data_IF_492533019442
#
_entry.id   IF_492533019442
#
_cell.length_a   1.000
_cell.length_b   1.000
_cell.length_c   1.000
_cell.angle_alpha   90.00
_cell.angle_beta   90.00
_cell.angle_gamma   90.00
#
_symmetry.space_group_name_H-M   'P 1'
#
loop_
_entity.id
_entity.type
_entity.pdbx_description
1 polymer ?
#
# COMPACT_ATOMS: atom_id res chain seq x y z
N UNK A 1 9.98 38.39 8.99
CA UNK A 1 10.30 36.61 9.19
C UNK A 1 9.99 35.15 8.61
N UNK A 2 10.91 35.48 7.78
CA UNK A 2 11.22 34.22 6.54
C UNK A 2 11.15 33.10 7.55
N UNK A 3 10.05 31.97 7.30
CA UNK A 3 10.10 30.75 7.74
C UNK A 3 10.53 30.37 6.55
N UNK A 4 11.67 29.25 7.04
CA UNK A 4 11.51 28.14 5.27
C UNK A 4 10.83 26.96 5.95
N UNK A 5 9.61 26.84 4.88
CA UNK A 5 8.73 25.83 5.18
C UNK A 5 9.91 24.64 4.42
N UNK A 6 10.08 23.47 5.75
CA UNK A 6 10.42 21.59 5.88
C UNK A 6 9.67 21.30 4.10
N UNK A 7 10.82 20.39 3.45
CA UNK A 7 10.58 19.72 2.02
C UNK A 7 9.65 19.12 2.76
N UNK A 8 8.09 18.51 1.99
CA UNK A 8 7.09 17.37 2.16
C UNK A 8 8.06 15.74 2.33
N UNK A 9 9.27 16.18 1.58
CA UNK A 9 9.86 14.86 1.57
C UNK A 9 11.16 15.15 2.90
N UNK A 10 11.45 15.58 3.27
CA UNK A 10 12.24 15.87 4.35
C UNK A 10 11.73 15.52 5.78
N UNK A 11 10.31 15.94 5.56
CA UNK A 11 9.30 15.44 6.70
C UNK A 11 8.82 14.13 7.07
N UNK A 12 8.77 13.50 5.55
CA UNK A 12 8.24 12.04 5.42
C UNK A 12 9.50 11.22 5.73
N UNK A 13 11.10 11.26 5.05
CA UNK A 13 12.17 10.93 5.65
C UNK A 13 12.63 11.31 7.04
N UNK A 14 12.08 12.20 7.93
CA UNK A 14 12.02 11.89 9.36
C UNK A 14 10.93 11.09 10.28
N UNK A 15 9.98 11.28 9.76
CA UNK A 15 8.75 10.08 9.97
C UNK A 15 9.31 8.80 10.22
N UNK A 16 9.59 8.34 8.67
CA UNK A 16 10.13 6.91 8.46
C UNK A 16 11.16 6.51 9.83
N UNK A 17 12.24 7.23 9.87
CA UNK A 17 13.45 7.04 10.81
C UNK A 17 12.98 6.89 12.47
N UNK A 18 12.01 7.99 12.80
CA UNK A 18 11.43 7.92 14.02
C UNK A 18 10.88 6.19 14.13
N UNK A 19 9.69 6.15 13.37
CA UNK A 19 8.78 4.93 13.15
C UNK A 19 9.70 3.76 13.28
N UNK A 20 11.05 3.48 12.30
CA UNK A 20 11.97 2.89 12.59
C UNK A 20 12.91 2.56 14.07
N UNK A 21 12.65 3.21 14.76
CA UNK A 21 13.51 3.39 16.21
C UNK A 21 12.56 3.18 16.68
N UNK A 22 11.08 2.95 16.65
CA UNK A 22 9.85 2.98 17.61
C UNK A 22 9.39 1.68 18.00
N UNK A 23 9.38 1.08 16.08
CA UNK A 23 8.25 0.17 15.81
C UNK A 23 9.03 -0.87 15.29
N UNK A 24 8.83 -2.33 15.50
CA UNK A 24 9.01 -3.49 14.84
C UNK A 24 8.67 -3.33 13.56
N UNK A 25 9.72 -3.58 12.72
CA UNK A 25 9.63 -3.44 10.66
C UNK A 25 8.61 -4.13 9.93
N UNK A 26 7.73 -4.85 11.09
CA UNK A 26 6.82 -5.52 10.38
C UNK A 26 5.41 -4.41 10.59
N UNK A 27 5.46 -4.05 11.41
CA UNK A 27 4.33 -2.70 12.33
C UNK A 27 4.51 -1.67 11.49
N UNK A 28 5.74 -1.37 11.29
CA UNK A 28 5.45 0.12 10.14
C UNK A 28 5.85 -0.12 8.91
N UNK A 29 5.86 -1.32 8.27
CA UNK A 29 5.64 -1.76 6.75
C UNK A 29 3.60 -1.87 6.66
N UNK A 30 3.35 -2.46 8.21
CA UNK A 30 1.61 -2.47 8.00
C UNK A 30 1.25 -1.15 8.26
N UNK A 31 1.84 -0.19 8.68
CA UNK A 31 1.82 1.53 9.15
C UNK A 31 1.50 1.92 7.92
N UNK A 32 2.47 1.54 6.94
CA UNK A 32 2.67 2.28 5.73
C UNK A 32 1.80 1.88 4.85
N UNK A 33 1.17 0.74 4.65
CA UNK A 33 0.38 -0.02 3.94
C UNK A 33 -0.99 0.81 4.36
N UNK A 34 -1.24 1.18 5.25
CA UNK A 34 -3.19 1.55 5.84
C UNK A 34 -2.86 3.46 6.05
N UNK A 35 -1.60 3.76 6.04
CA UNK A 35 -1.32 5.32 5.52
C UNK A 35 -1.19 5.48 4.08
N UNK A 36 -0.75 4.79 3.34
CA UNK A 36 -0.85 4.67 1.63
C UNK A 36 -2.56 5.14 1.36
N UNK A 37 -3.11 4.21 1.87
CA UNK A 37 -4.88 3.95 1.80
C UNK A 37 -5.65 5.10 2.30
N UNK A 38 -4.52 6.22 2.96
CA UNK A 38 -5.04 7.79 3.21
C UNK A 38 -4.85 8.20 1.77
N UNK A 39 -4.03 8.30 0.69
CA UNK A 39 -3.58 9.04 -0.38
C UNK A 39 -4.68 8.94 -1.72
N UNK A 40 -4.87 7.43 -1.90
CA UNK A 40 -6.01 7.52 -2.43
C UNK A 40 -6.81 6.02 -2.01
N UNK A 41 -8.35 6.66 -1.60
CA UNK A 41 -9.21 5.49 -1.06
C UNK A 41 -9.07 4.36 -1.39
N UNK A 42 -8.80 3.66 -0.93
CA UNK A 42 -7.99 1.89 -1.07
C UNK A 42 -9.35 1.23 -1.09
N UNK A 43 -10.73 1.66 -0.66
CA UNK A 43 -12.00 1.22 -0.30
C UNK A 43 -12.77 1.34 -1.82
N UNK A 44 -12.57 2.44 -2.10
CA UNK A 44 -13.19 3.00 -3.77
C UNK A 44 -12.23 2.13 -4.68
N UNK A 45 -11.04 2.00 -4.49
CA UNK A 45 -10.00 1.74 -5.57
C UNK A 45 -10.21 -0.09 -5.69
N UNK A 46 -10.73 -0.82 -4.39
CA UNK A 46 -10.70 -2.39 -4.44
C UNK A 46 -12.13 -2.20 -5.13
N UNK A 47 -13.44 -1.61 -4.77
CA UNK A 47 -14.50 -1.15 -5.54
C UNK A 47 -14.79 -1.45 -6.99
N UNK A 48 -13.76 -0.59 -7.29
CA UNK A 48 -13.30 -0.32 -8.70
C UNK A 48 -13.05 -1.50 -9.52
N UNK A 49 -11.84 -2.12 -9.05
CA UNK A 49 -11.10 -3.36 -9.61
C UNK A 49 -11.37 -4.66 -9.23
N UNK A 50 -12.62 -5.01 -7.82
CA UNK A 50 -13.02 -6.17 -7.77
C UNK A 50 -14.28 -6.15 -7.56
N UNK A 51 -15.46 -4.98 -7.62
CA UNK A 51 -16.42 -5.16 -7.92
C UNK A 51 -17.21 -6.31 -8.42
N UNK A 52 -18.55 -6.98 -7.69
CA UNK A 52 -19.00 -7.81 -8.14
C UNK A 52 -17.85 -9.62 -8.05
N UNK A 53 -16.56 -9.78 -7.48
CA UNK A 53 -15.96 -10.50 -7.23
C UNK A 53 -15.90 -11.40 -6.40
N UNK A 54 -16.09 -12.16 -6.49
CA UNK A 54 -16.12 -12.94 -4.67
C UNK A 54 -14.41 -13.79 -4.45
N UNK A 55 -14.00 -14.10 -3.40
CA UNK A 55 -12.67 -14.98 -3.26
C UNK A 55 -12.49 -16.16 -4.46
N UNK A 56 -13.32 -16.56 -4.02
CA UNK A 56 -13.51 -17.80 -5.44
C UNK A 56 -13.27 -17.46 -7.00
N UNK A 57 -14.16 -16.26 -7.30
CA UNK A 57 -13.63 -16.02 -8.70
C UNK A 57 -11.74 -15.25 -8.59
N UNK A 58 -11.56 -14.45 -8.20
CA UNK A 58 -10.32 -14.23 -7.80
C UNK A 58 -9.16 -15.47 -7.55
N UNK A 59 -9.50 -16.26 -7.20
CA UNK A 59 -8.57 -17.62 -7.02
C UNK A 59 -8.59 -18.48 -8.46
N UNK A 60 -9.68 -18.32 -8.86
CA UNK A 60 -9.84 -19.25 -10.05
C UNK A 60 -8.79 -18.37 -11.23
N UNK A 61 -9.08 -16.83 -11.09
CA UNK A 61 -8.47 -16.27 -12.23
C UNK A 61 -7.07 -16.08 -11.80
N UNK A 62 -6.66 -16.22 -10.46
CA UNK A 62 -4.65 -16.26 -10.13
C UNK A 62 -4.44 -17.50 -10.67
N UNK A 63 -5.38 -18.37 -10.71
CA UNK A 63 -5.08 -19.69 -11.13
C UNK A 63 -5.04 -19.77 -12.86
N UNK A 64 -5.64 -19.76 -13.30
CA UNK A 64 -5.57 -19.24 -14.88
C UNK A 64 -4.39 -18.10 -15.17
N UNK A 65 -4.42 -17.24 -14.94
CA UNK A 65 -3.16 -16.49 -14.55
C UNK A 65 -1.54 -17.28 -14.46
N UNK A 66 -1.34 -17.72 -13.59
CA UNK A 66 -0.34 -18.45 -13.11
C UNK A 66 0.03 -19.48 -14.36
N UNK A 67 -1.00 -19.98 -14.37
CA UNK A 67 -1.05 -22.14 -15.55
C UNK A 67 -0.79 -21.12 -17.04
N UNK A 68 -0.56 -19.78 -17.30
CA UNK A 68 -0.67 -19.20 -18.47
C UNK A 68 0.70 -18.86 -18.09
N UNK A 69 1.23 -18.51 -17.68
CA UNK A 69 2.52 -17.99 -17.17
C UNK A 69 3.70 -19.01 -16.97
N UNK A 70 3.25 -20.41 -16.35
CA UNK A 70 4.09 -21.52 -16.38
C UNK A 70 3.78 -22.41 -17.62
N UNK A 71 3.21 -21.71 -18.52
CA UNK A 71 3.47 -22.40 -20.24
C UNK A 71 4.14 -21.62 -21.24
N UNK A 72 5.28 -20.76 -20.67
CA UNK A 72 6.70 -20.41 -21.46
C UNK A 72 7.84 -20.60 -21.23
#
# INVERSE_FOLDING_TARGET
MNIKMPRGQEVIQEALEILEQHMEPSKVALLLSLWQAGGDDYLKIREQLFAGETVKTLYDKIQTYQNQKSGM
#
